data_IF_526466773142
#
_entry.id   IF_526466773142
#
_cell.length_a   1.000
_cell.length_b   1.000
_cell.length_c   1.000
_cell.angle_alpha   90.00
_cell.angle_beta   90.00
_cell.angle_gamma   90.00
#
_symmetry.space_group_name_H-M   'P 1'
#
loop_
_entity.id
_entity.type
_entity.pdbx_description
1 polymer ?
#
# COMPACT_ATOMS: atom_id res chain seq x y z
N UNK A 1 9.74 -40.34 -23.67
CA UNK A 1 8.91 -39.63 -23.71
C UNK A 1 9.21 -38.35 -22.52
N UNK A 2 10.47 -37.32 -22.59
CA UNK A 2 10.68 -36.36 -21.76
C UNK A 2 9.66 -35.83 -21.03
N UNK A 3 9.38 -35.85 -19.90
CA UNK A 3 8.02 -34.50 -19.30
C UNK A 3 8.33 -33.65 -19.11
N UNK A 4 8.13 -32.66 -19.75
CA UNK A 4 8.17 -31.18 -19.67
C UNK A 4 7.33 -30.42 -18.06
N UNK A 5 8.64 -30.56 -17.40
CA UNK A 5 7.92 -30.11 -16.03
C UNK A 5 8.21 -28.70 -16.29
N UNK A 6 7.01 -28.14 -16.63
CA UNK A 6 6.07 -26.69 -16.71
C UNK A 6 7.10 -26.38 -15.85
N UNK A 7 7.90 -25.03 -15.61
CA UNK A 7 7.98 -24.27 -14.44
C UNK A 7 6.77 -23.31 -14.31
N UNK A 8 6.19 -23.66 -13.28
CA UNK A 8 4.81 -23.43 -12.94
C UNK A 8 4.88 -21.84 -13.03
N UNK A 9 4.34 -20.96 -13.77
CA UNK A 9 3.91 -19.46 -13.87
C UNK A 9 3.19 -19.15 -12.76
N UNK A 10 3.91 -18.00 -12.33
CA UNK A 10 2.58 -17.56 -10.77
C UNK A 10 1.29 -16.84 -11.71
N UNK A 11 0.91 -17.91 -11.62
CA UNK A 11 -0.63 -17.51 -12.07
C UNK A 11 -1.57 -16.66 -10.88
N UNK A 12 -2.23 -15.83 -11.28
CA UNK A 12 -2.96 -15.08 -10.28
C UNK A 12 -4.11 -15.79 -10.12
N UNK A 13 -4.81 -15.76 -8.86
CA UNK A 13 -5.92 -16.54 -8.39
C UNK A 13 -7.44 -15.65 -9.28
N UNK A 14 -7.77 -16.56 -9.77
CA UNK A 14 -9.25 -16.20 -10.20
C UNK A 14 -10.70 -16.32 -9.27
N UNK A 15 -11.67 -15.23 -9.71
CA UNK A 15 -12.64 -15.01 -8.68
C UNK A 15 -12.73 -16.48 -8.34
N UNK A 16 -13.40 -16.96 -9.46
CA UNK A 16 -13.83 -18.91 -9.18
C UNK A 16 -13.05 -19.61 -8.43
N UNK A 17 -11.77 -19.48 -8.54
CA UNK A 17 -11.04 -20.24 -7.91
C UNK A 17 -11.01 -19.60 -6.07
N UNK A 18 -11.43 -18.45 -6.08
CA UNK A 18 -11.57 -18.07 -4.74
C UNK A 18 -12.64 -18.33 -4.37
N UNK A 19 -14.27 -18.22 -5.22
CA UNK A 19 -15.00 -18.98 -4.84
C UNK A 19 -15.22 -20.62 -4.56
N UNK A 20 -14.28 -21.29 -5.27
CA UNK A 20 -14.13 -22.68 -5.03
C UNK A 20 -13.16 -22.86 -3.40
N UNK A 21 -12.06 -21.91 -3.18
CA UNK A 21 -11.15 -22.15 -2.16
C UNK A 21 -12.06 -21.51 -0.56
N UNK A 22 -13.32 -20.53 -0.91
CA UNK A 22 -14.03 -20.50 0.10
C UNK A 22 -15.05 -21.61 0.41
N UNK A 23 -15.75 -21.99 -0.19
CA UNK A 23 -16.59 -23.26 -0.46
C UNK A 23 -15.41 -24.19 0.10
N UNK A 24 -14.73 -24.69 0.19
CA UNK A 24 -13.96 -25.96 0.21
C UNK A 24 -13.64 -25.77 1.60
N UNK A 25 -13.05 -24.74 2.06
CA UNK A 25 -12.48 -23.50 3.62
C UNK A 25 -13.85 -24.02 4.40
N UNK A 26 -14.80 -23.71 3.95
CA UNK A 26 -15.79 -23.75 4.77
C UNK A 26 -16.27 -25.22 5.16
N UNK A 27 -16.33 -26.25 3.92
CA UNK A 27 -16.75 -27.62 4.50
C UNK A 27 -15.58 -28.60 4.85
N UNK A 28 -14.42 -28.07 5.09
CA UNK A 28 -13.10 -28.59 5.28
C UNK A 28 -12.25 -28.08 6.55
N UNK A 29 -12.35 -26.65 6.80
CA UNK A 29 -11.95 -25.72 7.94
C UNK A 29 -10.55 -25.54 7.13
N UNK A 30 -9.68 -24.91 8.37
CA UNK A 30 -8.41 -24.53 7.96
C UNK A 30 -7.23 -25.40 8.85
N UNK A 31 -7.44 -26.43 9.27
CA UNK A 31 -6.95 -27.55 9.72
C UNK A 31 -5.77 -28.32 8.84
N UNK A 32 -5.83 -28.82 7.62
CA UNK A 32 -5.71 -29.53 6.47
C UNK A 32 -5.63 -28.93 5.69
N UNK A 33 -4.58 -28.07 5.11
CA UNK A 33 -4.67 -27.55 3.79
C UNK A 33 -4.18 -28.49 2.71
N UNK A 34 -4.09 -29.74 2.73
CA UNK A 34 -3.42 -30.87 2.13
C UNK A 34 -4.52 -30.89 1.26
N UNK A 35 -6.15 -31.76 2.56
CA UNK A 35 -6.85 -31.63 1.78
C UNK A 35 -7.88 -30.61 0.66
N UNK A 36 -7.20 -29.24 1.12
CA UNK A 36 -7.62 -28.05 0.49
C UNK A 36 -7.43 -28.34 -1.20
N UNK A 37 -5.92 -28.40 -1.04
CA UNK A 37 -5.66 -28.22 -2.27
C UNK A 37 -6.07 -29.45 -3.29
N UNK A 38 -6.12 -30.37 -2.46
CA UNK A 38 -6.22 -31.37 -3.85
C UNK A 38 -8.06 -31.09 -4.14
N UNK A 39 -9.25 -30.50 -3.90
CA UNK A 39 -10.09 -29.75 -4.26
C UNK A 39 -9.76 -28.93 -5.67
N UNK A 40 -8.40 -28.30 -5.27
CA UNK A 40 -7.78 -26.62 -6.23
C UNK A 40 -7.24 -27.17 -6.95
N UNK A 41 -7.71 -28.09 -8.59
CA UNK A 41 -6.72 -28.17 -9.77
C UNK A 41 -5.62 -27.13 -10.12
N UNK A 42 -4.41 -26.90 -10.55
CA UNK A 42 -3.89 -26.39 -10.72
C UNK A 42 -2.82 -25.52 -9.79
N UNK A 43 -3.34 -26.19 -8.20
CA UNK A 43 -2.80 -24.92 -7.27
C UNK A 43 -1.74 -25.70 -6.25
N UNK A 44 -1.29 -24.96 -5.36
CA UNK A 44 -0.65 -25.92 -4.20
C UNK A 44 -1.33 -25.94 -2.85
N UNK A 45 -0.27 -26.79 -2.33
CA UNK A 45 -0.89 -26.23 -0.71
C UNK A 45 -0.45 -25.07 -0.18
N UNK A 46 0.62 -24.34 -0.32
CA UNK A 46 1.15 -23.17 -0.15
C UNK A 46 0.57 -22.15 -0.36
N UNK A 47 0.03 -22.21 -2.07
CA UNK A 47 -1.05 -21.02 -2.74
C UNK A 47 -1.99 -21.15 -1.92
N UNK A 48 -2.68 -22.36 -1.30
CA UNK A 48 -4.12 -22.00 -1.19
C UNK A 48 -4.30 -21.71 0.10
N UNK A 49 -3.27 -21.99 1.34
CA UNK A 49 -3.03 -21.23 2.53
C UNK A 49 -2.74 -19.91 2.55
N UNK A 50 -2.02 -19.35 2.07
CA UNK A 50 -1.44 -17.93 1.23
C UNK A 50 -2.80 -17.14 1.10
N UNK A 51 -3.51 -17.30 -0.15
CA UNK A 51 -4.37 -16.81 -0.83
C UNK A 51 -5.32 -17.20 0.15
N UNK A 52 -5.68 -17.64 1.50
CA UNK A 52 -6.71 -17.66 2.07
C UNK A 52 -6.55 -17.13 3.54
N UNK A 53 -5.19 -17.15 3.76
CA UNK A 53 -4.67 -15.81 4.94
C UNK A 53 -4.71 -14.56 4.73
N UNK A 54 -4.56 -14.14 3.81
CA UNK A 54 -3.67 -12.92 3.10
C UNK A 54 -5.41 -12.02 2.12
N UNK A 55 -6.40 -12.65 2.10
CA UNK A 55 -7.05 -11.92 1.30
C UNK A 55 -8.61 -12.93 1.43
N UNK A 56 -8.77 -13.98 1.64
CA UNK A 56 -10.69 -14.86 1.72
C UNK A 56 -10.69 -14.77 2.87
N UNK A 57 -9.94 -15.29 4.37
CA UNK A 57 -10.46 -15.09 5.64
C UNK A 57 -11.14 -14.03 5.95
N UNK A 58 -12.58 -14.45 6.54
CA UNK A 58 -13.33 -13.05 7.55
C UNK A 58 -12.25 -12.38 8.39
N UNK A 59 -11.19 -13.08 8.79
CA UNK A 59 -10.57 -12.24 10.21
C UNK A 59 -9.43 -11.12 9.53
N UNK A 60 -9.43 -11.13 7.66
CA UNK A 60 -8.60 -10.00 7.37
C UNK A 60 -9.58 -8.97 7.27
N UNK A 61 -8.63 -7.71 7.58
CA UNK A 61 -9.72 -6.20 7.56
C UNK A 61 -9.40 -5.94 5.50
N UNK A 62 -10.23 -6.04 4.97
CA UNK A 62 -10.18 -5.20 3.58
C UNK A 62 -10.67 -4.36 3.72
N UNK A 63 -11.08 -3.96 4.87
CA UNK A 63 -11.56 -1.86 4.46
C UNK A 63 -10.52 -0.86 4.32
N UNK A 64 -11.25 -0.30 3.85
CA UNK A 64 -10.51 0.91 3.10
C UNK A 64 -9.27 1.60 4.24
N UNK A 65 -8.33 2.19 3.81
CA UNK A 65 -7.17 2.89 4.92
C UNK A 65 -8.17 4.57 5.44
N UNK A 66 -7.63 4.26 6.70
CA UNK A 66 -8.04 5.76 7.15
C UNK A 66 -6.85 6.37 7.82
N UNK A 67 -7.02 7.92 7.58
CA UNK A 67 -6.22 8.78 7.93
C UNK A 67 -5.30 8.30 9.01
N UNK A 68 -6.25 8.09 10.46
CA UNK A 68 -5.72 8.32 11.56
C UNK A 68 -4.87 6.90 11.23
N UNK A 69 -4.91 5.39 10.64
CA UNK A 69 -4.07 4.09 10.36
C UNK A 69 -3.01 4.87 9.74
N UNK A 70 -3.10 5.75 8.33
CA UNK A 70 -2.06 6.11 7.83
C UNK A 70 -1.08 6.25 8.51
N UNK A 71 -1.26 7.65 9.89
CA UNK A 71 -0.78 8.56 10.46
C UNK A 71 0.01 7.11 11.72
N UNK A 72 -0.33 6.65 12.26
CA UNK A 72 -0.16 4.93 12.93
C UNK A 72 1.17 4.54 11.90
N UNK A 73 0.77 4.02 10.56
CA UNK A 73 1.68 3.38 9.99
C UNK A 73 2.97 3.93 9.88
N UNK A 74 3.01 5.04 9.95
CA UNK A 74 4.06 5.87 9.13
C UNK A 74 4.88 5.87 10.47
N UNK A 75 3.87 6.30 11.83
CA UNK A 75 4.89 6.02 13.00
C UNK A 75 5.43 4.85 13.64
N UNK A 76 4.63 3.49 13.37
CA UNK A 76 5.29 2.03 13.65
C UNK A 76 6.48 2.10 12.63
N UNK A 77 6.52 2.50 11.77
CA UNK A 77 7.67 2.20 10.71
C UNK A 77 8.74 2.61 10.96
N UNK A 78 8.52 4.29 11.26
CA UNK A 78 9.61 4.93 12.20
C UNK A 78 10.66 3.95 12.99
N UNK A 79 9.25 3.27 14.05
CA UNK A 79 10.26 2.49 15.32
C UNK A 79 10.55 0.89 14.94
N UNK A 80 10.29 1.08 14.31
CA UNK A 80 10.34 -1.14 13.67
C UNK A 80 10.37 -1.00 12.55
N UNK A 81 11.20 -0.24 11.53
CA UNK A 81 10.91 -0.43 10.17
C UNK A 81 10.18 -1.47 9.39
N UNK A 82 10.79 -2.23 8.60
CA UNK A 82 9.40 -3.02 7.58
C UNK A 82 9.45 -4.22 7.90
N UNK A 83 8.96 -4.30 9.74
CA UNK A 83 8.57 -5.17 10.20
C UNK A 83 6.84 -5.59 9.77
N UNK A 84 6.49 -5.62 8.49
CA UNK A 84 5.15 -5.41 8.20
C UNK A 84 3.85 -6.46 8.72
N UNK A 85 4.66 -7.70 9.05
CA UNK A 85 3.67 -8.37 9.76
C UNK A 85 3.08 -8.25 11.67
N UNK A 86 4.34 -7.67 12.00
CA UNK A 86 3.95 -7.34 13.31
C UNK A 86 3.37 -5.97 13.35
N UNK A 87 3.54 -5.29 12.39
CA UNK A 87 2.82 -3.35 12.36
C UNK A 87 1.40 -3.75 12.03
N UNK A 88 1.31 -4.90 11.40
CA UNK A 88 -0.12 -5.12 11.31
C UNK A 88 -1.08 -5.47 12.18
N UNK A 89 -0.60 -6.46 12.90
CA UNK A 89 -1.13 -6.84 14.01
C UNK A 89 -1.76 -5.04 14.86
N UNK A 90 -0.88 -4.37 14.95
CA UNK A 90 -1.36 -3.02 15.69
C UNK A 90 -2.34 -2.04 14.49
N UNK A 91 -2.54 -2.40 13.61
CA UNK A 91 -3.68 -2.05 12.66
C UNK A 91 -4.72 -2.98 12.35
N UNK A 92 -5.15 -3.82 13.38
CA UNK A 92 -6.79 -4.50 13.20
C UNK A 92 -6.52 -5.40 12.26
N UNK A 93 -5.55 -6.73 12.17
CA UNK A 93 -5.54 -7.70 11.68
C UNK A 93 -5.43 -7.25 10.05
N UNK A 94 -4.87 -5.55 9.49
CA UNK A 94 -4.58 -5.96 8.07
C UNK A 94 -3.65 -6.84 7.68
N UNK A 95 -3.32 -7.67 6.19
CA UNK A 95 -2.33 -8.28 5.67
C UNK A 95 -1.08 -7.49 6.13
N UNK A 96 0.28 -7.96 5.79
CA UNK A 96 1.38 -7.49 5.92
C UNK A 96 1.66 -6.83 4.27
N UNK A 97 0.63 -7.53 2.94
CA UNK A 97 0.60 -7.08 1.71
C UNK A 97 0.35 -5.89 1.91
N UNK A 98 -1.23 -6.02 2.34
CA UNK A 98 -1.90 -4.45 2.26
C UNK A 98 -1.73 -3.45 3.05
N UNK A 99 -0.55 -3.62 3.61
CA UNK A 99 0.30 -2.47 4.86
C UNK A 99 1.16 -2.27 3.93
N UNK A 100 2.06 -2.74 3.28
CA UNK A 100 2.93 -2.91 2.38
C UNK A 100 2.67 -1.92 1.43
N UNK A 101 1.89 -2.24 0.76
CA UNK A 101 1.43 -1.16 -0.28
C UNK A 101 0.96 -0.29 -0.07
N UNK A 102 0.06 -0.33 1.22
CA UNK A 102 -0.09 1.40 1.47
C UNK A 102 0.88 2.56 2.03
N UNK A 103 2.15 1.84 2.26
CA UNK A 103 2.73 2.41 2.77
C UNK A 103 3.75 3.03 1.64
N UNK A 104 3.92 2.37 0.53
CA UNK A 104 4.54 2.75 -0.69
C UNK A 104 4.02 3.74 -1.53
N UNK A 105 2.55 3.67 -1.36
CA UNK A 105 1.66 4.43 -1.88
C UNK A 105 2.19 6.35 -1.16
N UNK A 106 1.88 5.93 -0.29
CA UNK A 106 2.08 6.89 0.95
C UNK A 106 3.53 7.76 0.90
N UNK A 107 4.54 6.80 0.44
CA UNK A 107 5.78 7.76 0.22
C UNK A 107 5.58 7.84 -1.11
N UNK A 108 5.44 7.53 -2.14
CA UNK A 108 5.27 7.74 -3.51
C UNK A 108 4.72 9.13 -3.65
N UNK A 109 3.76 9.20 -3.16
CA UNK A 109 2.88 10.98 -2.89
C UNK A 109 3.82 11.92 -2.30
N UNK A 110 4.91 11.63 -0.93
CA UNK A 110 5.24 12.35 0.08
C UNK A 110 7.11 12.72 -1.09
N UNK A 111 7.14 12.28 -2.24
CA UNK A 111 8.30 12.81 -2.94
C UNK A 111 7.55 13.51 -3.99
N UNK A 112 6.32 13.27 -4.26
CA UNK A 112 5.88 13.69 -5.31
C UNK A 112 5.69 15.28 -5.09
N UNK A 113 5.53 15.70 -3.50
CA UNK A 113 4.92 17.10 -2.95
C UNK A 113 6.32 17.67 -2.43
N UNK A 114 7.49 16.98 -2.71
CA UNK A 114 8.92 17.49 -2.32
C UNK A 114 9.30 18.30 -3.78
N UNK A 115 8.99 17.16 -4.73
CA UNK A 115 9.65 17.77 -5.97
C UNK A 115 9.08 19.03 -6.88
N UNK A 116 7.27 18.73 -6.02
CA UNK A 116 6.57 20.05 -6.73
C UNK A 116 6.78 21.49 -5.65
N UNK A 117 7.29 21.04 -4.38
CA UNK A 117 7.83 22.43 -3.85
C UNK A 117 8.88 23.02 -3.56
N UNK A 118 10.05 22.60 -4.26
CA UNK A 118 11.24 23.21 -4.52
C UNK A 118 11.21 23.58 -6.27
N UNK A 119 10.43 23.43 -6.91
CA UNK A 119 9.76 24.42 -7.88
C UNK A 119 9.24 25.51 -8.10
N UNK A 120 8.92 26.08 -6.40
CA UNK A 120 8.51 26.94 -6.35
C UNK A 120 9.26 27.98 -5.01
N UNK A 121 10.44 27.55 -5.08
CA UNK A 121 10.75 28.41 -4.01
C UNK A 121 12.46 29.30 -4.59
N UNK A 122 12.45 29.91 -6.10
CA UNK A 122 13.23 30.48 -6.87
C UNK A 122 12.60 31.68 -6.92
N UNK A 123 12.58 32.72 -6.18
CA UNK A 123 12.15 34.21 -6.43
C UNK A 123 11.76 34.15 -4.57
N UNK A 124 12.31 35.15 -3.94
CA UNK A 124 13.03 36.43 -4.24
C UNK A 124 13.82 37.45 -3.18
N UNK A 125 15.09 37.69 -3.02
CA UNK A 125 15.77 38.87 -3.61
C UNK A 125 15.66 39.64 -2.43
N UNK A 126 17.00 39.77 -1.93
CA UNK A 126 17.45 40.96 -1.17
C UNK A 126 16.88 42.16 -1.69
N UNK A 127 15.93 43.06 -0.87
CA UNK A 127 16.11 44.42 -0.78
C UNK A 127 16.53 45.24 0.66
N UNK A 128 17.41 45.67 1.26
CA UNK A 128 17.29 47.02 1.99
C UNK A 128 16.74 48.05 1.96
N UNK A 129 16.18 48.12 2.96
CA UNK A 129 15.96 49.38 3.80
C UNK A 129 15.68 50.78 3.14
N UNK A 130 14.49 51.30 3.11
CA UNK A 130 14.26 53.08 3.40
C UNK A 130 12.61 53.72 3.33
N UNK A 131 12.83 54.30 4.43
CA UNK A 131 11.13 54.96 5.12
C UNK A 131 10.73 56.04 4.00
N UNK A 132 9.05 56.28 3.98
CA UNK A 132 8.57 57.20 4.83
C UNK A 132 6.96 56.86 4.72
N UNK A 133 6.57 57.31 5.24
CA UNK A 133 4.86 57.57 6.12
C UNK A 133 3.87 58.06 5.37
N UNK A 134 2.64 57.42 6.40
CA UNK A 134 1.22 57.48 6.55
C UNK A 134 0.15 58.29 5.45
N UNK A 135 -0.83 57.78 4.96
CA UNK A 135 -1.76 56.74 5.76
C UNK A 135 -3.32 55.96 5.23
N UNK A 136 -4.40 55.59 5.76
CA UNK A 136 -4.69 54.32 5.21
C UNK A 136 -5.86 54.06 4.03
N UNK A 137 -5.90 52.81 3.06
CA UNK A 137 -6.91 53.12 2.41
C UNK A 137 -7.16 51.35 2.55
N UNK A 138 -8.74 51.29 2.35
CA UNK A 138 -9.25 49.95 3.07
C UNK A 138 -8.53 48.61 2.09
N UNK A 139 -7.89 47.77 2.70
CA UNK A 139 -7.53 46.14 1.59
C UNK A 139 -8.32 45.35 2.14
N UNK A 140 -9.17 45.10 1.74
CA UNK A 140 -10.10 43.66 1.66
C UNK A 140 -9.12 42.85 1.39
N UNK A 141 -8.06 42.31 2.88
CA UNK A 141 -7.84 41.11 3.04
C UNK A 141 -8.92 39.93 2.37
N UNK A 142 -9.14 39.49 1.04
CA UNK A 142 -9.15 38.35 0.45
C UNK A 142 -8.41 37.24 1.81
N UNK A 143 -9.42 36.22 2.61
CA UNK A 143 -8.57 35.42 2.78
C UNK A 143 -7.91 34.42 1.62
N UNK A 144 -6.80 34.18 2.55
CA UNK A 144 -6.09 33.24 1.55
C UNK A 144 -6.51 31.44 1.45
N UNK A 145 -7.44 31.53 0.19
CA UNK A 145 -7.76 30.38 -0.01
C UNK A 145 -7.19 29.63 -1.17
N UNK A 146 -5.73 29.13 -1.25
CA UNK A 146 -5.10 28.14 -1.87
C UNK A 146 -4.22 27.28 -0.87
N UNK A 147 -4.90 26.84 0.84
CA UNK A 147 -4.61 25.49 1.08
C UNK A 147 -4.77 24.00 -0.09
N UNK A 148 -3.30 23.29 0.26
CA UNK A 148 -3.21 22.73 -0.74
C UNK A 148 -4.86 21.96 -0.88
N UNK A 149 -5.07 21.38 -1.98
CA UNK A 149 -6.17 20.11 -2.49
C UNK A 149 -5.18 19.17 -1.84
N UNK A 150 -5.15 18.73 -0.34
CA UNK A 150 -4.63 17.37 0.06
C UNK A 150 -5.42 16.15 -0.44
N UNK A 151 -4.70 15.51 -1.55
CA UNK A 151 -5.33 13.89 -1.96
C UNK A 151 -5.60 13.67 -0.76
N UNK A 152 -7.44 13.52 -1.08
CA UNK A 152 -8.34 12.46 -0.35
C UNK A 152 -8.21 10.62 0.23
N UNK A 153 -8.40 10.65 1.32
CA UNK A 153 -8.33 9.40 1.74
C UNK A 153 -9.00 8.82 0.61
N UNK A 154 -10.35 8.54 -0.03
CA UNK A 154 -10.78 8.03 -1.19
C UNK A 154 -10.04 8.12 -2.03
N UNK A 155 -9.20 8.98 -2.39
CA UNK A 155 -8.40 8.70 -3.70
C UNK A 155 -7.16 8.36 -3.57
N UNK A 156 -6.45 7.97 -2.16
CA UNK A 156 -5.25 6.77 -2.11
C UNK A 156 -6.00 5.23 -2.29
N UNK A 157 -6.67 4.93 -1.81
CA UNK A 157 -7.87 3.66 -1.50
C UNK A 157 -7.97 3.49 -2.96
N UNK A 158 -8.65 4.44 -3.62
CA UNK A 158 -9.03 4.00 -5.23
C UNK A 158 -7.64 3.20 -5.83
N UNK A 159 -6.31 3.97 -5.61
CA UNK A 159 -4.66 3.71 -6.18
C UNK A 159 -4.35 2.13 -5.60
N UNK A 160 -4.38 2.37 -4.71
CA UNK A 160 -4.63 1.12 -3.98
C UNK A 160 -5.54 0.21 -4.86
N UNK A 161 -6.72 -0.23 -5.09
CA UNK A 161 -7.76 -0.89 -5.92
C UNK A 161 -6.98 -1.71 -7.14
N UNK A 162 -6.52 -0.47 -7.92
CA UNK A 162 -5.68 -0.54 -9.21
C UNK A 162 -4.42 -1.35 -9.13
N UNK A 163 -3.52 -0.64 -8.33
CA UNK A 163 -2.08 -1.21 -8.05
C UNK A 163 -2.49 -3.25 -7.57
N UNK A 164 -3.84 -3.39 -6.86
CA UNK A 164 -3.60 -4.52 -6.17
C UNK A 164 -3.74 -5.80 -7.30
N UNK A 165 -4.96 -5.04 -8.23
CA UNK A 165 -5.27 -5.67 -9.73
C UNK A 165 -4.05 -5.95 -10.60
N UNK A 166 -3.22 -4.56 -10.72
CA UNK A 166 -2.60 -4.70 -12.01
C UNK A 166 -0.80 -5.11 -11.85
N UNK A 167 -0.60 -4.75 -10.51
CA UNK A 167 1.00 -4.95 -10.10
C UNK A 167 1.70 -5.62 -9.07
N UNK A 168 0.63 -6.31 -8.30
CA UNK A 168 1.30 -7.31 -7.42
C UNK A 168 2.15 -8.17 -7.67
N UNK A 169 2.38 -8.71 -9.20
CA UNK A 169 3.01 -9.60 -9.77
C UNK A 169 5.04 -9.11 -10.13
N UNK A 170 5.28 -7.74 -10.80
CA UNK A 170 5.95 -7.21 -11.22
C UNK A 170 7.18 -6.41 -9.89
N UNK A 171 6.82 -6.50 -8.46
CA UNK A 171 7.54 -6.23 -7.20
C UNK A 171 8.18 -7.31 -6.82
N UNK A 172 8.35 -8.45 -6.93
CA UNK A 172 8.80 -9.83 -6.86
C UNK A 172 10.16 -9.74 -7.36
N UNK A 173 10.98 -8.52 -7.98
CA UNK A 173 12.53 -8.40 -8.40
C UNK A 173 12.73 -7.78 -6.95
N UNK A 174 12.96 -8.53 -6.09
CA UNK A 174 13.51 -7.62 -4.78
C UNK A 174 14.81 -7.67 -4.14
N UNK A 175 15.84 -8.00 -5.31
CA UNK A 175 17.24 -7.83 -5.14
C UNK A 175 17.72 -6.54 -5.61
N UNK A 176 17.44 -5.45 -6.90
CA UNK A 176 17.72 -4.35 -6.79
C UNK A 176 17.79 -3.02 -6.46
N UNK A 177 17.03 -2.39 -5.26
CA UNK A 177 16.77 -1.53 -4.56
C UNK A 177 17.41 -1.23 -3.13
N UNK A 178 17.29 -2.69 -2.54
CA UNK A 178 18.01 -2.59 -1.23
C UNK A 178 18.92 -3.39 -1.21
N UNK A 179 19.95 -2.87 -1.15
CA UNK A 179 21.58 -3.28 -1.34
C UNK A 179 21.44 -3.92 0.46
N UNK A 180 20.87 -5.25 1.11
CA UNK A 180 21.49 -5.58 1.65
C UNK A 180 23.00 -6.44 1.98
N UNK A 181 23.68 -5.65 1.81
CA UNK A 181 25.32 -6.39 2.61
C UNK A 181 24.96 -6.78 3.94
N UNK A 182 25.53 -8.07 4.21
CA UNK A 182 25.28 -8.40 5.26
C UNK A 182 25.65 -10.06 4.67
N UNK A 183 27.66 -9.94 5.41
CA UNK A 183 27.98 -10.67 6.66
C UNK A 183 27.44 -12.37 6.42
#
# INVERSE_FOLDING_TARGET
MSSLKSVRANRKFSQEEDIKLRCVVSKLGTHSWKSVASFMPGRNVRQCRERWNKFLSPSVNLSPFTREEDVRLLGLYKELGPQWVKIGKHLGNRSDIAIKARFMLLERHRKKREMSEESSSSCEDNVSESSVSEAPIHNHVKPNRQISAGITSKELNNEIDSLFFSDFTDFFDFNEVFGVEQL
#
